data_IF_827417153504
#
_entry.id   IF_827417153504
#
_cell.length_a   1.000
_cell.length_b   1.000
_cell.length_c   1.000
_cell.angle_alpha   90.00
_cell.angle_beta   90.00
_cell.angle_gamma   90.00
#
_symmetry.space_group_name_H-M   'P 1'
#
loop_
_entity.id
_entity.type
_entity.pdbx_description
1 polymer ?
#
# COMPACT_ATOMS: atom_id res chain seq x y z
N UNK A 1 -15.49 -1.94 -6.35
CA UNK A 1 -14.56 -2.10 -6.36
C UNK A 1 -13.10 -1.40 -7.10
N UNK A 2 -12.33 -0.69 -6.64
CA UNK A 2 -11.27 0.12 -7.67
C UNK A 2 -10.53 -1.09 -8.17
N UNK A 3 -9.79 -1.02 -9.56
CA UNK A 3 -8.65 -1.87 -9.80
C UNK A 3 -7.40 -1.66 -8.80
N UNK A 4 -7.30 -0.40 -8.41
CA UNK A 4 -6.33 -0.49 -7.32
C UNK A 4 -6.06 -1.38 -6.09
N UNK A 5 -7.28 -1.15 -5.47
CA UNK A 5 -7.88 -2.04 -4.27
C UNK A 5 -7.86 -3.27 -4.77
N UNK A 6 -7.86 -3.90 -5.44
CA UNK A 6 -7.66 -5.52 -5.59
C UNK A 6 -5.85 -5.51 -5.93
N UNK A 7 -5.38 -4.86 -7.01
CA UNK A 7 -3.79 -5.00 -6.85
C UNK A 7 -3.24 -4.86 -5.40
N UNK A 8 -3.57 -3.77 -4.63
CA UNK A 8 -3.46 -3.61 -3.59
C UNK A 8 -3.81 -4.83 -2.53
N UNK A 9 -4.87 -5.31 -2.82
CA UNK A 9 -5.27 -7.06 -1.35
C UNK A 9 -4.58 -7.93 -2.21
N UNK A 10 -4.00 -7.94 -3.63
CA UNK A 10 -2.94 -9.03 -4.02
C UNK A 10 -1.66 -8.99 -3.52
N UNK A 11 -1.50 -7.62 -3.44
CA UNK A 11 0.17 -7.55 -2.43
C UNK A 11 0.07 -8.16 -1.00
N UNK A 12 -0.92 -8.08 -0.29
CA UNK A 12 -1.30 -8.52 0.87
C UNK A 12 -2.11 -9.56 0.89
N UNK A 13 -2.04 -10.72 -0.32
CA UNK A 13 -2.08 -11.97 0.10
C UNK A 13 -0.92 -12.94 -0.77
N UNK A 14 -0.65 -12.44 -1.49
CA UNK A 14 0.96 -13.06 -2.26
C UNK A 14 2.26 -12.96 -1.27
N UNK A 15 2.45 -11.25 -0.87
CA UNK A 15 3.66 -11.19 -0.48
C UNK A 15 4.13 -12.02 0.98
N UNK A 16 4.98 -12.34 1.75
CA UNK A 16 5.12 -12.59 3.25
C UNK A 16 4.91 -11.04 3.91
N UNK A 17 4.29 -11.48 4.76
CA UNK A 17 4.59 -10.72 5.81
C UNK A 17 5.92 -10.00 6.68
N UNK A 18 6.68 -10.38 6.45
CA UNK A 18 7.86 -9.42 6.93
C UNK A 18 8.32 -8.60 5.54
N UNK A 19 7.74 -8.47 4.43
CA UNK A 19 7.97 -7.96 3.33
C UNK A 19 6.83 -6.31 3.12
N UNK A 20 5.97 -6.60 3.82
CA UNK A 20 4.73 -5.49 3.64
C UNK A 20 5.49 -4.39 4.46
N UNK A 21 5.16 -3.35 3.66
CA UNK A 21 5.22 -1.96 4.05
C UNK A 21 4.75 -0.98 2.68
N UNK A 22 4.35 0.08 2.94
CA UNK A 22 3.49 1.57 1.96
C UNK A 22 4.38 1.25 0.99
N UNK A 23 5.95 1.62 0.84
CA UNK A 23 6.34 1.47 -0.25
C UNK A 23 6.77 0.41 -1.00
N UNK A 24 6.68 -0.89 -0.59
CA UNK A 24 6.85 -2.26 -1.14
C UNK A 24 5.39 -2.19 -1.87
N UNK A 25 4.34 -1.79 -1.09
CA UNK A 25 3.15 -2.15 -1.55
C UNK A 25 2.47 -0.40 -2.86
N UNK A 26 3.16 0.09 -2.65
CA UNK A 26 3.69 1.48 -4.19
C UNK A 26 4.41 0.70 -5.21
N UNK A 27 5.12 0.17 -4.70
CA UNK A 27 5.92 -0.25 -5.81
C UNK A 27 5.44 -1.72 -6.23
N UNK A 28 4.93 -2.56 -6.01
CA UNK A 28 4.08 -3.67 -6.20
C UNK A 28 3.13 -2.98 -7.20
N UNK A 29 2.16 -1.62 -6.89
CA UNK A 29 1.27 -1.10 -7.61
C UNK A 29 1.67 -0.87 -9.11
N UNK A 30 2.70 -0.07 -8.68
CA UNK A 30 3.42 0.65 -10.28
C UNK A 30 3.61 -0.69 -11.36
N UNK A 31 4.27 -1.84 -10.55
CA UNK A 31 4.52 -2.60 -11.87
C UNK A 31 3.37 -3.43 -12.03
N UNK A 32 2.32 -3.72 -11.68
CA UNK A 32 0.62 -4.35 -11.71
C UNK A 32 -0.55 -3.56 -12.27
N UNK A 33 -0.33 -1.95 -12.19
CA UNK A 33 -1.14 -1.59 -12.51
C UNK A 33 -1.25 0.27 -13.11
N UNK A 34 -2.06 0.34 -14.22
CA UNK A 34 -1.56 2.07 -14.61
C UNK A 34 -2.45 2.17 -13.54
N UNK A 35 -1.38 3.60 -12.75
CA UNK A 35 -1.75 4.61 -11.84
C UNK A 35 -1.97 5.83 -12.69
N UNK A 36 -3.24 6.04 -12.69
CA UNK A 36 -3.56 7.77 -12.67
C UNK A 36 -2.98 8.61 -11.28
N UNK A 37 -2.35 9.90 -11.70
CA UNK A 37 -1.74 10.20 -10.24
C UNK A 37 -3.07 11.26 -9.54
N UNK A 38 -3.70 11.01 -10.21
CA UNK A 38 -5.13 12.20 -9.31
C UNK A 38 -5.61 11.42 -8.51
N UNK A 39 -5.47 10.30 -8.53
CA UNK A 39 -5.66 9.25 -7.41
C UNK A 39 -4.62 8.66 -5.92
N UNK A 40 -3.45 9.51 -6.54
CA UNK A 40 -3.08 9.53 -5.14
C UNK A 40 -3.01 9.67 -3.61
N UNK A 41 -4.38 10.33 -3.00
CA UNK A 41 -4.81 10.04 -1.73
C UNK A 41 -5.76 9.34 -1.91
N UNK A 42 -6.27 8.93 -3.13
CA UNK A 42 -7.35 7.66 -2.86
C UNK A 42 -6.61 6.25 -2.79
N UNK A 43 -5.35 6.23 -3.06
CA UNK A 43 -4.28 5.01 -3.61
C UNK A 43 -3.90 4.93 -1.98
N UNK A 44 -3.52 5.81 -1.48
CA UNK A 44 -3.06 5.81 0.25
C UNK A 44 -4.16 5.22 1.06
N UNK A 45 -5.52 5.87 1.09
CA UNK A 45 -6.86 5.83 1.58
C UNK A 45 -7.17 4.31 1.41
N UNK A 46 -7.26 3.80 -0.14
CA UNK A 46 -7.52 1.84 -0.02
C UNK A 46 -6.31 1.61 0.34
N UNK A 47 -5.18 1.75 0.80
CA UNK A 47 -4.16 0.88 1.07
C UNK A 47 -4.35 1.22 2.61
N UNK A 48 -4.61 2.08 3.71
CA UNK A 48 -4.66 2.43 4.69
C UNK A 48 -6.12 1.64 5.29
N UNK A 49 -7.04 1.46 4.55
CA UNK A 49 -8.44 0.50 4.27
C UNK A 49 -7.76 -0.46 4.46
N UNK A 50 -7.02 -0.89 3.40
CA UNK A 50 -7.30 -2.67 3.55
C UNK A 50 -6.12 -2.58 4.83
N UNK A 51 -5.11 -2.47 4.94
CA UNK A 51 -4.09 -2.62 6.30
C UNK A 51 -5.00 -2.74 7.80
N UNK A 52 -6.04 -1.65 7.72
CA UNK A 52 -6.97 -2.04 8.75
C UNK A 52 -8.12 -2.90 8.84
N UNK A 53 -8.34 -3.31 7.81
CA UNK A 53 -8.75 -4.56 7.36
C UNK A 53 -8.26 -6.02 8.21
N UNK A 54 -7.06 -5.79 7.64
CA UNK A 54 -6.24 -7.04 7.90
C UNK A 54 -5.95 -7.10 9.51
N UNK A 55 -5.66 -5.59 10.48
CA UNK A 55 -5.22 -5.55 11.59
C UNK A 55 -6.21 -6.38 12.74
N UNK A 56 -7.92 -5.93 11.88
CA UNK A 56 -8.69 -6.34 13.12
C UNK A 56 -8.84 -7.43 12.61
N UNK A 57 -8.38 -8.52 11.55
CA UNK A 57 -9.06 -9.74 11.23
C UNK A 57 -8.27 -11.25 12.16
N UNK A 58 -8.94 -11.32 12.96
CA UNK A 58 -8.67 -12.39 13.71
C UNK A 58 -8.27 -13.92 13.24
N UNK A 59 -8.53 -13.93 12.04
CA UNK A 59 -8.42 -15.20 11.10
C UNK A 59 -6.89 -15.50 10.69
N UNK A 60 -6.34 -14.16 10.81
CA UNK A 60 -4.73 -13.86 10.40
C UNK A 60 -3.99 -14.31 11.07
N UNK A 61 -2.81 -14.85 10.57
CA UNK A 61 -1.30 -15.30 11.75
C UNK A 61 -1.27 -13.99 12.88
N UNK A 62 -1.05 -14.52 13.95
CA UNK A 62 -1.08 -13.07 14.75
C UNK A 62 0.42 -12.07 14.51
N UNK A 63 1.51 -12.83 14.04
CA UNK A 63 2.46 -11.70 13.54
C UNK A 63 2.37 -11.07 12.09
N UNK A 64 1.62 -11.53 11.55
CA UNK A 64 0.99 -10.82 10.07
C UNK A 64 -0.39 -9.62 10.43
N UNK A 65 -0.80 -10.09 11.48
CA UNK A 65 -1.81 -9.30 11.81
C UNK A 65 -0.96 -7.72 12.51
N UNK A 66 -0.25 -8.33 13.88
CA UNK A 66 0.78 -7.02 14.57
C UNK A 66 1.64 -6.52 13.54
N UNK A 67 2.31 -7.33 12.82
CA UNK A 67 2.54 -6.72 11.50
C UNK A 67 1.80 -5.40 10.71
N UNK A 68 0.74 -5.49 10.34
CA UNK A 68 -0.19 -4.81 9.84
C UNK A 68 -0.78 -3.72 10.71
N UNK A 69 -1.09 -3.91 12.08
CA UNK A 69 -1.14 -3.16 13.22
C UNK A 69 -0.35 -2.18 13.33
N UNK A 70 1.03 -2.72 13.20
CA UNK A 70 2.41 -1.91 13.20
C UNK A 70 2.49 -0.71 12.09
N UNK A 71 2.14 -1.18 10.66
CA UNK A 71 1.63 -0.41 9.89
C UNK A 71 0.59 0.55 9.47
N UNK A 72 -0.23 0.09 10.32
CA UNK A 72 -1.91 1.31 10.12
C UNK A 72 -1.45 2.46 11.12
N UNK A 73 -0.51 2.03 12.48
CA UNK A 73 -0.82 3.29 13.56
C UNK A 73 0.33 4.61 12.98
N UNK A 74 1.39 4.23 12.62
CA UNK A 74 2.69 4.59 11.54
C UNK A 74 2.42 5.03 10.10
N UNK A 75 1.08 4.71 9.59
CA UNK A 75 0.25 4.88 8.34
C UNK A 75 0.75 6.63 8.11
N UNK A 76 0.07 7.00 8.15
CA UNK A 76 -0.09 9.02 8.16
C UNK A 76 1.49 9.37 8.33
N UNK A 77 2.34 9.27 9.39
CA UNK A 77 3.50 9.85 9.15
C UNK A 77 4.32 9.09 8.43
N UNK A 78 4.19 7.99 7.50
CA UNK A 78 5.21 7.27 6.56
C UNK A 78 4.27 8.25 5.67
N UNK A 79 3.46 7.81 5.03
CA UNK A 79 2.91 8.28 4.08
C UNK A 79 3.03 9.81 3.65
N UNK A 80 3.84 10.70 4.17
CA UNK A 80 4.01 12.01 4.69
C UNK A 80 5.72 12.12 4.59
N UNK A 81 6.26 11.25 4.76
CA UNK A 81 7.70 11.24 4.60
C UNK A 81 8.42 11.40 2.87
N UNK A 82 9.18 12.41 2.82
CA UNK A 82 10.00 12.59 1.46
C UNK A 82 9.83 11.05 1.18
N UNK A 83 10.11 10.32 0.82
CA UNK A 83 10.74 9.04 0.43
C UNK A 83 9.55 8.36 -0.71
N UNK A 84 8.03 8.63 -0.03
CA UNK A 84 6.98 8.11 -0.61
C UNK A 84 6.71 8.99 -1.29
N UNK A 85 6.79 10.38 -1.15
CA UNK A 85 6.69 11.57 -2.08
C UNK A 85 6.86 11.23 -3.50
N UNK A 86 8.69 11.01 -3.19
CA UNK A 86 9.45 10.71 -4.07
C UNK A 86 9.36 9.56 -4.80
N UNK A 87 8.95 8.87 -4.76
CA UNK A 87 7.97 7.08 -5.33
C UNK A 87 7.11 7.98 -6.48
N UNK A 88 6.24 8.39 -5.41
CA UNK A 88 4.76 8.85 -5.98
C UNK A 88 5.49 9.54 -7.35
N UNK A 89 6.06 10.81 -7.41
CA UNK A 89 6.72 11.51 -8.91
C UNK A 89 7.59 10.51 -9.45
N UNK A 90 8.30 9.66 -9.06
CA UNK A 90 9.11 8.17 -9.72
C UNK A 90 8.04 7.77 -10.62
N UNK A 91 6.86 7.08 -10.06
CA UNK A 91 5.83 6.68 -11.19
C UNK A 91 5.25 7.68 -11.94
N UNK A 92 4.58 8.75 -11.56
CA UNK A 92 4.19 9.69 -12.52
C UNK A 92 5.01 9.88 -13.56
N UNK A 93 6.62 10.38 -13.61
CA UNK A 93 7.45 10.62 -14.63
C UNK A 93 7.52 9.19 -15.69
N UNK A 94 7.67 8.10 -14.95
CA UNK A 94 7.42 6.43 -16.08
C UNK A 94 6.07 6.74 -16.61
N UNK A 95 4.63 7.05 -16.22
CA UNK A 95 3.64 6.62 -16.77
C UNK A 95 4.10 8.03 -18.26
N UNK A 96 4.38 8.92 -17.66
CA UNK A 96 4.67 10.03 -19.05
C UNK A 96 5.06 9.84 -20.48
N UNK A 97 5.90 8.85 -20.39
CA UNK A 97 7.15 8.61 -21.25
C UNK A 97 6.59 7.70 -21.93
#
# INVERSE_FOLDING_TARGET
>A
MSNIYKVISSFFKTKSYKEWSIIACLQFISENAAINFEDRESILDDMKRKVKSISNNQNILSHARNKATSIYSSFDKTAERREVRDLFERIEKKASQ
#
